data_IF_099371583789
#
_entry.id   IF_099371583789
#
_cell.length_a   1.000
_cell.length_b   1.000
_cell.length_c   1.000
_cell.angle_alpha   90.00
_cell.angle_beta   90.00
_cell.angle_gamma   90.00
#
_symmetry.space_group_name_H-M   'P 1'
#
loop_
_entity.id
_entity.type
_entity.pdbx_description
1 polymer ?
#
# COMPACT_ATOMS: atom_id res chain seq x y z
N UNK A 1 2.78 8.35 0.63
CA UNK A 1 2.82 6.67 1.43
C UNK A 1 1.06 6.84 2.10
N UNK A 2 1.09 6.19 2.28
CA UNK A 2 -0.55 5.84 2.82
C UNK A 2 -0.70 4.47 3.21
N UNK A 3 -1.40 4.16 4.11
CA UNK A 3 -1.46 3.17 5.48
C UNK A 3 -3.52 2.60 4.84
N UNK A 4 -4.04 3.59 3.86
CA UNK A 4 -5.14 3.69 3.62
C UNK A 4 -5.31 2.59 2.35
N UNK A 5 -5.64 0.99 1.69
CA UNK A 5 -5.14 0.93 0.77
C UNK A 5 -6.35 0.92 -0.24
N UNK A 6 -7.35 0.81 0.40
CA UNK A 6 -8.43 1.36 -0.88
C UNK A 6 -8.11 2.87 -1.27
N UNK A 7 -8.23 3.97 -0.39
CA UNK A 7 -7.14 5.05 -0.91
C UNK A 7 -6.17 4.77 -2.09
N UNK A 8 -5.08 3.41 -1.64
CA UNK A 8 -4.02 3.40 -2.79
C UNK A 8 -4.60 2.71 -3.94
N UNK A 9 -5.76 2.17 -3.75
CA UNK A 9 -6.31 1.60 -5.16
C UNK A 9 -6.77 3.41 -6.44
N UNK A 10 -7.37 4.07 -5.59
CA UNK A 10 -7.38 5.34 -6.40
C UNK A 10 -6.60 5.61 -6.71
N UNK A 11 -5.48 6.32 -5.78
CA UNK A 11 -4.20 6.88 -6.51
C UNK A 11 -3.42 5.75 -8.01
N UNK A 12 -3.35 4.56 -7.48
CA UNK A 12 -2.95 4.03 -8.83
C UNK A 12 -3.34 3.88 -9.99
N UNK A 13 -4.55 4.19 -10.26
CA UNK A 13 -5.29 4.15 -11.28
C UNK A 13 -5.27 5.55 -11.69
N UNK A 14 -4.25 6.94 -10.87
CA UNK A 14 -3.94 8.10 -11.73
C UNK A 14 -2.34 8.07 -12.03
N UNK A 15 -1.48 6.46 -12.16
CA UNK A 15 -0.64 6.56 -12.58
C UNK A 15 0.55 7.14 -11.34
N UNK A 16 0.10 7.21 -9.97
CA UNK A 16 0.56 7.28 -8.65
C UNK A 16 1.06 6.09 -8.05
N UNK A 17 2.63 6.24 -7.92
CA UNK A 17 2.88 4.82 -7.03
C UNK A 17 2.85 5.41 -5.95
N UNK A 18 2.29 4.42 -5.37
CA UNK A 18 2.21 4.07 -4.33
C UNK A 18 2.91 3.01 -3.19
N UNK A 19 3.56 3.31 -2.12
CA UNK A 19 4.38 2.51 -1.24
C UNK A 19 4.04 2.20 0.19
N UNK A 20 3.53 1.60 0.78
CA UNK A 20 3.23 0.64 1.96
C UNK A 20 3.84 1.21 3.01
N UNK A 21 3.63 1.04 4.29
CA UNK A 21 4.68 1.13 5.35
C UNK A 21 5.36 -0.24 5.73
N UNK A 22 4.62 -1.17 5.21
CA UNK A 22 5.45 -2.74 5.07
C UNK A 22 6.32 -3.12 4.33
N UNK A 23 6.44 -1.91 3.19
CA UNK A 23 7.25 -1.95 1.94
C UNK A 23 6.74 -2.88 1.43
N UNK A 24 5.60 -2.48 0.43
CA UNK A 24 4.68 -3.34 -0.29
C UNK A 24 4.21 -2.43 -1.22
N UNK A 25 4.14 -2.22 -2.74
CA UNK A 25 3.81 -1.70 -3.82
C UNK A 25 2.53 -1.85 -4.24
N UNK A 26 1.57 -0.98 -3.97
CA UNK A 26 0.40 -0.85 -4.43
C UNK A 26 0.20 -1.18 -6.02
N UNK A 27 -0.25 -1.82 -6.68
CA UNK A 27 -0.78 -1.86 -8.27
C UNK A 27 -2.00 -2.29 -8.49
N UNK A 28 -2.44 -1.59 -9.74
CA UNK A 28 -3.91 -1.84 -10.51
C UNK A 28 -4.77 -3.21 -10.47
N UNK A 29 -3.36 -4.13 -10.18
CA UNK A 29 -3.80 -5.54 -10.51
C UNK A 29 -4.04 -5.83 -8.70
N UNK A 30 -4.02 -5.08 -7.77
CA UNK A 30 -4.29 -5.29 -6.52
C UNK A 30 -5.69 -4.68 -6.09
N UNK A 31 -6.20 -3.91 -6.55
CA UNK A 31 -7.40 -2.65 -6.52
C UNK A 31 -8.85 -3.93 -6.02
N UNK A 32 -8.85 -5.02 -6.91
CA UNK A 32 -9.63 -5.68 -6.67
C UNK A 32 -10.01 -6.84 -5.86
N UNK A 33 -8.91 -7.17 -5.45
CA UNK A 33 -8.47 -7.86 -4.12
C UNK A 33 -8.74 -6.90 -2.69
N UNK A 34 -7.79 -5.57 -2.67
CA UNK A 34 -8.04 -4.97 -1.82
C UNK A 34 -9.50 -4.50 -1.07
N UNK A 35 -10.49 -3.79 -2.37
CA UNK A 35 -11.88 -3.44 -2.22
C UNK A 35 -12.63 -4.33 -1.68
N UNK A 36 -12.69 -5.76 -2.01
CA UNK A 36 -13.23 -6.83 -1.59
C UNK A 36 -12.97 -7.46 -0.12
N UNK A 37 -11.37 -7.37 0.17
CA UNK A 37 -11.03 -7.15 1.27
C UNK A 37 -12.00 -6.17 2.33
N UNK A 38 -11.88 -5.33 2.09
CA UNK A 38 -12.65 -3.58 2.97
C UNK A 38 -14.18 -4.27 2.70
N UNK A 39 -14.64 -4.33 1.69
CA UNK A 39 -16.35 -4.77 1.64
C UNK A 39 -16.53 -5.57 2.68
N UNK A 40 -15.82 -6.92 2.43
CA UNK A 40 -16.24 -8.22 3.60
C UNK A 40 -16.07 -7.64 5.20
N UNK A 41 -14.81 -6.71 5.76
CA UNK A 41 -14.44 -5.84 6.85
C UNK A 41 -15.74 -5.14 6.89
N UNK A 42 -16.08 -4.23 5.93
CA UNK A 42 -17.33 -3.21 6.10
C UNK A 42 -18.65 -4.33 7.03
N UNK A 43 -19.24 -5.44 5.75
CA UNK A 43 -20.18 -6.44 5.99
C UNK A 43 -19.79 -6.54 7.55
N UNK A 44 -18.69 -7.54 7.93
CA UNK A 44 -18.12 -8.21 9.10
C UNK A 44 -18.57 -6.99 10.46
N UNK A 45 -18.54 -6.02 10.42
CA UNK A 45 -18.05 -4.95 11.16
C UNK A 45 -20.12 -4.34 11.42
N UNK A 46 -20.78 -4.46 10.39
CA UNK A 46 -22.11 -4.26 10.54
C UNK A 46 -23.06 -5.51 11.61
N UNK A 47 -21.98 -7.04 11.00
CA UNK A 47 -22.76 -7.90 11.96
C UNK A 47 -22.53 -7.83 13.10
N UNK A 48 -21.32 -6.79 14.03
CA UNK A 48 -21.22 -6.75 14.91
C UNK A 48 -20.06 -7.72 15.49
N UNK A 49 -19.01 -8.16 14.48
CA UNK A 49 -17.78 -9.49 14.59
C UNK A 49 -17.05 -8.40 15.25
N UNK A 50 -16.04 -8.74 16.05
CA UNK A 50 -14.87 -8.40 16.62
C UNK A 50 -13.89 -8.34 15.48
N UNK A 51 -12.97 -7.29 14.86
CA UNK A 51 -12.18 -7.42 13.87
C UNK A 51 -10.61 -7.23 14.49
N UNK A 52 -9.70 -8.20 14.38
CA UNK A 52 -8.55 -7.42 15.12
C UNK A 52 -8.17 -6.51 14.29
N UNK A 53 -7.43 -5.57 14.67
CA UNK A 53 -6.69 -4.36 14.07
C UNK A 53 -5.38 -4.83 13.90
N UNK A 54 -4.70 -3.99 12.16
CA UNK A 54 -3.54 -4.49 11.58
C UNK A 54 -2.56 -5.21 13.03
N UNK A 55 -1.63 -5.89 12.49
CA UNK A 55 -0.68 -6.24 13.08
C UNK A 55 0.36 -5.28 13.80
N UNK A 56 1.29 -5.70 14.49
CA UNK A 56 2.14 -4.44 14.77
C UNK A 56 3.32 -5.04 13.49
N UNK A 57 4.27 -3.20 13.12
CA UNK A 57 4.85 -3.24 11.98
C UNK A 57 6.38 -4.01 12.58
N UNK A 58 6.84 -4.64 12.02
CA UNK A 58 7.70 -5.59 12.38
C UNK A 58 9.30 -5.31 12.06
N UNK A 59 10.87 -5.72 12.63
CA UNK A 59 11.99 -4.95 11.89
C UNK A 59 11.95 -5.57 10.44
N UNK A 60 11.44 -6.57 9.69
CA UNK A 60 11.56 -7.19 8.43
C UNK A 60 10.34 -6.10 7.50
N UNK A 61 9.56 -5.62 8.20
CA UNK A 61 8.69 -4.52 7.50
C UNK A 61 9.48 -3.55 6.97
N UNK A 62 10.15 -3.34 8.08
CA UNK A 62 11.11 -1.77 8.14
C UNK A 62 12.39 -2.12 7.32
N UNK A 63 12.89 -2.91 7.33
CA UNK A 63 13.82 -3.44 5.96
C UNK A 63 13.54 -3.20 4.78
N UNK A 64 12.17 -3.60 4.42
CA UNK A 64 11.32 -3.96 3.24
C UNK A 64 11.08 -2.60 2.93
N UNK A 65 10.63 -1.83 3.22
CA UNK A 65 10.11 -0.22 3.18
C UNK A 65 11.40 0.81 2.79
N UNK A 66 12.90 0.34 3.60
CA UNK A 66 13.77 1.04 3.35
C UNK A 66 14.04 0.85 1.66
N UNK A 67 14.14 -0.72 1.68
CA UNK A 67 15.06 -0.73 -0.24
C UNK A 67 13.96 -0.70 -0.89
N UNK A 68 12.78 -0.86 -1.07
CA UNK A 68 11.83 -0.72 -2.09
C UNK A 68 11.85 1.30 -2.11
N UNK A 69 11.83 1.73 -1.17
CA UNK A 69 11.79 3.16 -1.10
C UNK A 69 13.22 3.93 -1.46
N UNK A 70 14.39 3.22 -1.31
CA UNK A 70 15.87 3.88 -1.44
C UNK A 70 15.70 3.22 -3.01
N UNK A 71 15.05 2.16 -3.60
CA UNK A 71 15.02 1.77 -5.31
C UNK A 71 14.26 3.10 -5.53
N UNK A 72 13.43 3.51 -5.15
CA UNK A 72 12.26 4.30 -5.63
C UNK A 72 12.52 5.39 -6.04
N UNK A 73 13.49 6.27 -4.56
CA UNK A 73 14.02 7.37 -4.79
C UNK A 73 15.15 7.46 -5.97
N UNK A 74 15.95 6.48 -6.13
CA UNK A 74 17.09 6.50 -6.71
C UNK A 74 16.90 6.27 -8.79
N UNK A 75 15.52 6.00 -8.60
CA UNK A 75 14.85 5.55 -10.44
C UNK A 75 14.14 7.28 -10.25
N UNK A 76 14.30 7.85 -9.76
CA UNK A 76 13.20 9.23 -9.81
C UNK A 76 14.74 10.60 -9.81
N UNK A 77 15.76 9.99 -8.97
CA UNK A 77 17.09 10.92 -9.71
C UNK A 77 17.32 10.83 -10.89
N UNK A 78 17.52 9.43 -11.51
CA UNK A 78 17.97 8.88 -12.87
C UNK A 78 17.03 9.75 -13.87
N UNK A 79 15.88 9.50 -13.92
CA UNK A 79 14.92 10.15 -14.76
C UNK A 79 14.90 11.72 -14.94
N UNK A 80 15.08 12.89 -13.59
CA UNK A 80 15.80 13.86 -13.42
C UNK A 80 16.84 14.30 -14.28
N UNK A 81 18.25 13.70 -14.35
CA UNK A 81 19.32 13.54 -14.84
C UNK A 81 19.23 13.50 -16.35
N UNK A 82 17.77 12.88 -17.04
CA UNK A 82 17.95 12.46 -18.53
C UNK A 82 17.61 13.67 -19.34
N UNK A 83 16.98 15.04 -18.72
CA UNK A 83 16.10 16.13 -19.09
C UNK A 83 17.06 17.13 -19.28
#
# INVERSE_FOLDING_TARGET
>A
MTQDLALATLLTAKDVTVITPRGERITDADADEILLRKHMRIQNQRQGKRIKGPSKLTAADRSRFLTIFSSFCRKMQESDESC
#
